data_IF_181342489802
#
_entry.id   IF_181342489802
#
_cell.length_a   1.000
_cell.length_b   1.000
_cell.length_c   1.000
_cell.angle_alpha   90.00
_cell.angle_beta   90.00
_cell.angle_gamma   90.00
#
_symmetry.space_group_name_H-M   'P 1'
#
loop_
_entity.id
_entity.type
_entity.pdbx_description
1 polymer ?
#
# COMPACT_ATOMS: atom_id res chain seq x y z
N UNK A 1 -6.76 13.60 -6.66
CA UNK A 1 -6.02 13.37 -8.10
C UNK A 1 -5.41 14.51 -8.39
N UNK A 2 -4.64 14.38 -9.62
CA UNK A 2 -4.42 16.02 -10.01
C UNK A 2 -5.20 17.03 -10.83
N UNK A 3 -5.66 18.37 -10.79
CA UNK A 3 -6.51 19.00 -11.19
C UNK A 3 -6.92 19.11 -12.35
N UNK A 4 -6.37 18.47 -13.32
CA UNK A 4 -6.35 18.32 -15.05
C UNK A 4 -6.34 16.77 -15.30
N UNK A 5 -7.56 16.03 -14.14
CA UNK A 5 -7.71 15.01 -14.27
C UNK A 5 -8.94 14.93 -14.69
N UNK A 6 -9.05 14.25 -15.88
CA UNK A 6 -10.31 13.95 -16.92
C UNK A 6 -11.30 13.37 -16.04
N UNK A 7 -11.31 12.52 -14.93
CA UNK A 7 -11.99 11.86 -14.13
C UNK A 7 -12.74 12.79 -13.30
N UNK A 8 -12.34 13.99 -12.77
CA UNK A 8 -13.51 15.40 -12.43
C UNK A 8 -14.91 15.35 -13.27
N UNK A 9 -14.71 15.39 -14.18
CA UNK A 9 -15.76 15.38 -15.74
C UNK A 9 -16.42 14.28 -16.18
N UNK A 10 -16.34 12.91 -15.46
CA UNK A 10 -16.38 11.92 -16.16
C UNK A 10 -18.40 11.12 -15.25
N UNK A 11 -19.01 11.75 -16.69
CA UNK A 11 -20.23 10.96 -16.13
C UNK A 11 -20.49 9.42 -15.55
N UNK A 12 -21.17 9.23 -14.13
CA UNK A 12 -21.65 7.81 -13.97
C UNK A 12 -20.27 7.04 -13.23
N UNK A 13 -19.00 8.26 -12.20
CA UNK A 13 -18.22 7.95 -11.99
C UNK A 13 -18.32 8.19 -10.07
N UNK A 14 -17.74 7.19 -9.07
CA UNK A 14 -17.92 7.52 -7.70
C UNK A 14 -16.48 7.40 -7.62
N UNK A 15 -16.03 8.96 -6.89
CA UNK A 15 -14.58 9.43 -6.61
C UNK A 15 -14.52 9.57 -4.87
N UNK A 16 -13.74 8.47 -4.66
CA UNK A 16 -13.38 8.94 -2.81
C UNK A 16 -11.87 9.34 -2.98
N UNK A 17 -11.53 10.11 -1.59
CA UNK A 17 -9.85 9.89 -2.27
C UNK A 17 -9.23 8.72 -1.24
N UNK A 18 -7.69 8.70 -1.53
CA UNK A 18 -7.43 7.33 -1.19
C UNK A 18 -7.44 6.98 0.16
N UNK A 19 -8.29 6.16 0.78
CA UNK A 19 -8.82 5.68 1.63
C UNK A 19 -9.59 4.56 1.75
N UNK A 20 -9.67 3.97 0.77
CA UNK A 20 -10.18 2.47 0.73
C UNK A 20 -9.79 1.54 1.45
N UNK A 21 -8.28 1.51 1.37
CA UNK A 21 -7.72 0.61 2.02
C UNK A 21 -7.29 0.96 3.69
N UNK A 22 -7.78 2.17 4.19
CA UNK A 22 -7.58 2.59 5.38
C UNK A 22 -9.02 2.34 6.80
N UNK A 23 -8.29 1.49 7.77
CA UNK A 23 -9.15 1.14 8.77
C UNK A 23 -8.25 1.47 10.14
N UNK A 24 -9.17 0.94 10.93
CA UNK A 24 -8.34 1.16 12.66
C UNK A 24 -7.66 0.38 12.95
N UNK A 25 -7.71 -0.96 12.35
CA UNK A 25 -6.50 -2.05 12.56
C UNK A 25 -5.63 -2.00 10.93
N UNK A 26 -5.46 -0.65 10.50
CA UNK A 26 -4.63 -0.81 9.27
C UNK A 26 -3.01 -0.61 9.43
N UNK A 27 -2.67 0.38 10.50
CA UNK A 27 -1.37 0.00 11.45
C UNK A 27 -1.23 -1.61 11.60
N UNK A 28 -2.02 -2.13 12.02
CA UNK A 28 -2.00 -3.37 12.94
C UNK A 28 -1.36 -4.61 11.38
N UNK A 29 -2.18 -4.36 11.00
CA UNK A 29 -2.31 -5.79 9.69
C UNK A 29 -0.85 -4.83 8.61
N UNK A 30 -0.68 -4.04 8.32
CA UNK A 30 0.30 -3.64 7.37
C UNK A 30 1.69 -4.30 8.40
N UNK A 31 1.90 -3.72 9.75
CA UNK A 31 3.22 -3.82 10.13
C UNK A 31 3.45 -5.87 10.39
N UNK A 32 2.33 -6.51 10.43
CA UNK A 32 2.46 -8.14 10.05
C UNK A 32 3.14 -8.35 9.04
N UNK A 33 3.92 -7.42 7.70
CA UNK A 33 4.05 -7.41 6.60
C UNK A 33 5.88 -6.63 6.73
N UNK A 34 5.58 -5.32 6.96
CA UNK A 34 6.48 -4.66 7.09
C UNK A 34 7.87 -5.01 8.13
N UNK A 35 7.39 -4.85 9.48
CA UNK A 35 7.96 -5.59 10.40
C UNK A 35 9.11 -7.21 10.34
N UNK A 36 8.59 -7.68 9.82
CA UNK A 36 9.52 -8.95 9.67
C UNK A 36 10.76 -9.12 8.40
N UNK A 37 9.83 -8.15 7.53
CA UNK A 37 10.78 -7.82 6.15
C UNK A 37 11.82 -6.91 6.18
N UNK A 38 11.42 -5.75 7.11
CA UNK A 38 12.40 -4.91 7.50
C UNK A 38 13.55 -5.45 8.58
N UNK A 39 13.40 -6.45 9.53
CA UNK A 39 14.10 -7.52 10.24
C UNK A 39 15.35 -8.49 9.35
N UNK A 40 14.98 -9.05 8.43
CA UNK A 40 15.47 -9.66 7.46
C UNK A 40 16.32 -9.01 6.61
N UNK A 41 15.47 -7.46 6.33
CA UNK A 41 16.60 -6.98 5.42
C UNK A 41 17.76 -6.13 6.16
N UNK A 42 17.68 -5.72 7.60
CA UNK A 42 18.80 -5.22 8.10
C UNK A 42 19.95 -6.41 8.40
N UNK A 43 19.37 -7.37 8.50
CA UNK A 43 20.04 -9.19 8.89
C UNK A 43 20.81 -9.32 7.73
N UNK A 44 20.30 -8.86 6.38
CA UNK A 44 21.42 -8.81 5.27
C UNK A 44 20.22 -10.64 4.89
N UNK A 45 19.61 -10.68 5.28
CA UNK A 45 18.80 -12.53 4.71
C UNK A 45 17.77 -12.13 3.78
N UNK A 46 17.93 -11.28 3.03
CA UNK A 46 16.76 -11.04 1.61
C UNK A 46 15.92 -12.23 1.17
N UNK A 47 16.69 -13.58 1.09
CA UNK A 47 15.63 -14.71 1.19
C UNK A 47 14.43 -14.89 2.02
N UNK A 48 14.32 -14.61 3.49
CA UNK A 48 13.25 -14.39 4.44
C UNK A 48 12.47 -13.52 4.48
N UNK A 49 12.31 -12.72 3.48
CA UNK A 49 11.43 -11.66 2.60
C UNK A 49 10.63 -12.23 2.74
N UNK A 50 9.11 -11.74 2.36
CA UNK A 50 8.01 -12.23 2.05
C UNK A 50 7.46 -11.15 0.85
N UNK A 51 6.27 -11.66 0.50
CA UNK A 51 5.89 -10.24 -0.90
C UNK A 51 7.16 -10.28 -1.52
N UNK A 52 7.88 -10.03 -1.62
CA UNK A 52 8.82 -9.81 -2.78
C UNK A 52 8.68 -9.76 -4.37
N UNK A 53 8.55 -8.51 -4.26
CA UNK A 53 8.31 -8.26 -6.38
C UNK A 53 9.51 -8.09 -7.22
N UNK A 54 9.64 -8.95 -7.93
CA UNK A 54 10.42 -8.74 -8.73
C UNK A 54 9.57 -7.67 -9.92
N UNK A 55 10.84 -6.89 -11.03
CA UNK A 55 10.60 -5.99 -12.13
C UNK A 55 9.84 -6.40 -13.11
#
# INVERSE_FOLDING_TARGET
LPDESPLWDMDNVFMTPFTGGRSDMYAERILTVIEPNLRAYVDGKLDQMINVVEK
#
